data_IF_517889192964
#
_entry.id   IF_517889192964
#
_cell.length_a   1.000
_cell.length_b   1.000
_cell.length_c   1.000
_cell.angle_alpha   90.00
_cell.angle_beta   90.00
_cell.angle_gamma   90.00
#
_symmetry.space_group_name_H-M   'P 1'
#
loop_
_entity.id
_entity.type
_entity.pdbx_description
1 polymer ?
#
# COMPACT_ATOMS: atom_id res chain seq x y z
N UNK A 1 25.62 20.49 61.26
CA UNK A 1 23.79 20.99 60.22
C UNK A 1 24.42 21.03 59.03
N UNK A 2 23.04 19.81 58.09
CA UNK A 2 23.57 19.27 56.84
C UNK A 2 22.48 20.46 56.51
N UNK A 3 23.85 20.92 55.20
CA UNK A 3 22.86 21.47 53.57
C UNK A 3 23.36 21.02 52.36
N UNK A 4 22.33 20.17 52.07
CA UNK A 4 21.49 19.65 51.01
C UNK A 4 21.18 20.45 49.66
N UNK A 5 22.32 20.23 49.04
CA UNK A 5 22.33 21.14 47.68
C UNK A 5 21.58 19.69 46.32
N UNK A 6 20.53 20.51 46.07
CA UNK A 6 19.91 19.92 45.18
C UNK A 6 20.13 20.52 43.48
N UNK A 7 20.09 19.43 42.81
CA UNK A 7 20.51 19.76 41.27
C UNK A 7 19.54 19.62 40.72
N UNK A 8 19.09 20.78 40.19
CA UNK A 8 17.67 20.27 39.08
C UNK A 8 18.22 20.24 37.68
N UNK A 9 17.79 18.83 37.25
CA UNK A 9 18.22 18.57 35.62
C UNK A 9 17.00 19.55 35.42
N UNK A 10 17.27 20.36 34.36
CA UNK A 10 16.27 20.39 33.41
C UNK A 10 16.41 19.63 32.53
N UNK A 11 15.33 18.48 32.20
CA UNK A 11 15.22 17.35 31.13
C UNK A 11 14.21 18.79 29.78
N UNK A 12 14.84 19.54 29.22
CA UNK A 12 14.45 19.82 27.33
C UNK A 12 14.03 18.49 26.98
N UNK A 13 12.93 18.35 26.95
CA UNK A 13 11.66 16.96 25.80
C UNK A 13 11.66 17.79 24.96
N UNK A 14 12.14 18.03 23.97
CA UNK A 14 11.98 18.32 22.45
C UNK A 14 11.37 17.06 22.37
N UNK A 15 9.91 17.25 22.07
CA UNK A 15 8.96 16.42 21.18
C UNK A 15 8.91 17.04 19.95
N UNK A 16 9.43 16.13 19.27
CA UNK A 16 9.74 15.98 17.83
C UNK A 16 7.98 15.17 17.50
N UNK A 17 7.16 16.41 17.07
CA UNK A 17 6.00 16.15 16.53
C UNK A 17 5.87 15.53 15.30
N UNK A 18 5.83 13.96 15.21
CA UNK A 18 6.16 13.76 13.77
C UNK A 18 4.65 13.78 13.20
N UNK A 19 3.97 14.83 12.12
CA UNK A 19 3.00 14.97 11.30
C UNK A 19 3.07 13.52 10.63
N UNK A 20 1.91 12.49 11.65
CA UNK A 20 1.42 11.79 10.80
C UNK A 20 0.69 11.27 10.19
N UNK A 21 0.95 11.83 8.61
CA UNK A 21 0.30 11.64 7.54
C UNK A 21 -0.61 10.53 7.48
N UNK A 22 -2.11 9.65 7.72
CA UNK A 22 -2.27 8.57 7.83
C UNK A 22 -1.68 7.54 6.56
N UNK A 23 -0.94 6.95 6.54
CA UNK A 23 -0.79 5.98 5.29
C UNK A 23 -1.86 5.15 4.99
N UNK A 24 -1.86 4.57 3.78
CA UNK A 24 -3.44 4.30 3.28
C UNK A 24 -3.02 2.69 3.74
N UNK A 25 -4.43 2.50 4.25
CA UNK A 25 -4.56 0.97 4.51
C UNK A 25 -4.39 0.17 3.67
N UNK A 26 -4.48 0.29 2.76
CA UNK A 26 -4.42 -0.50 1.16
C UNK A 26 -2.85 -0.10 0.85
N UNK A 27 -2.54 -1.22 1.01
CA UNK A 27 -0.65 -1.15 0.37
C UNK A 27 -0.61 -2.30 -1.01
N UNK A 28 0.48 -1.70 -1.64
CA UNK A 28 0.85 -3.14 -2.68
C UNK A 28 1.35 -4.00 -2.01
N UNK A 29 1.49 -5.37 -2.54
CA UNK A 29 2.66 -6.47 -2.29
C UNK A 29 3.44 -6.69 -3.72
N UNK A 30 4.17 -7.31 -4.24
CA UNK A 30 5.11 -7.86 -5.65
C UNK A 30 5.36 -9.10 -4.83
N UNK A 31 4.82 -10.14 -5.32
CA UNK A 31 5.66 -11.16 -5.12
C UNK A 31 6.16 -12.47 -6.36
N UNK A 32 7.56 -12.41 -5.95
CA UNK A 32 8.19 -13.26 -7.42
C UNK A 32 7.47 -14.53 -7.80
N UNK A 33 7.13 -15.08 -8.67
CA UNK A 33 6.88 -16.47 -8.68
C UNK A 33 7.40 -17.46 -9.36
N UNK A 34 7.65 -17.73 -10.43
CA UNK A 34 8.61 -18.46 -11.17
C UNK A 34 8.85 -17.43 -12.62
N UNK A 35 10.46 -17.52 -12.47
CA UNK A 35 11.59 -16.91 -13.80
C UNK A 35 11.41 -15.73 -13.50
N UNK A 36 10.53 -14.92 -14.64
CA UNK A 36 10.49 -13.51 -14.70
C UNK A 36 9.02 -12.83 -14.47
N UNK A 37 8.02 -13.95 -13.56
CA UNK A 37 6.61 -13.98 -13.84
C UNK A 37 6.48 -13.58 -12.05
N UNK A 38 5.82 -11.85 -11.88
CA UNK A 38 5.16 -11.44 -10.84
C UNK A 38 3.65 -11.52 -10.56
N UNK A 39 3.44 -11.46 -9.03
CA UNK A 39 2.18 -11.35 -8.59
C UNK A 39 2.23 -10.00 -7.90
N UNK A 40 1.48 -9.15 -8.46
CA UNK A 40 0.84 -8.02 -7.70
C UNK A 40 -0.35 -8.29 -6.99
N UNK A 41 -0.31 -8.05 -5.43
CA UNK A 41 -1.02 -8.11 -4.81
C UNK A 41 -1.43 -6.73 -4.35
N UNK A 42 -2.69 -6.19 -3.93
CA UNK A 42 -3.56 -5.20 -3.49
C UNK A 42 -3.88 -6.16 -1.91
N UNK A 43 -3.25 -5.76 -0.68
CA UNK A 43 -3.78 -5.98 0.05
C UNK A 43 -4.42 -5.40 1.43
N UNK A 44 -5.82 -5.26 2.20
CA UNK A 44 -6.10 -4.71 2.91
C UNK A 44 -6.41 -5.24 4.27
N UNK A 45 -7.19 -4.43 5.28
CA UNK A 45 -7.64 -5.31 6.81
C UNK A 45 -8.58 -5.73 6.07
N UNK A 46 -9.57 -6.80 7.37
CA UNK A 46 -10.36 -7.37 6.68
C UNK A 46 -11.82 -6.58 6.95
N UNK A 47 -11.66 -5.34 7.39
CA UNK A 47 -12.85 -4.86 7.26
C UNK A 47 -12.99 -3.31 6.47
N UNK A 48 -11.91 -3.71 5.58
CA UNK A 48 -12.08 -2.99 4.14
C UNK A 48 -12.61 -3.60 2.52
N UNK A 49 -12.81 -2.77 2.09
CA UNK A 49 -12.81 -3.53 0.60
C UNK A 49 -12.68 -2.30 -0.34
N UNK A 50 -12.92 -2.87 -1.85
CA UNK A 50 -12.14 -2.15 -2.91
C UNK A 50 -13.24 -2.07 -3.53
N UNK A 51 -13.74 -0.80 -3.98
CA UNK A 51 -15.40 -0.62 -4.76
C UNK A 51 -14.95 -1.03 -6.04
N UNK A 52 -16.15 -1.64 -7.09
CA UNK A 52 -15.99 -2.77 -8.15
C UNK A 52 -15.60 -1.66 -9.23
N UNK A 53 -16.56 -0.85 -9.40
CA UNK A 53 -17.06 -0.20 -10.46
C UNK A 53 -16.63 1.06 -10.55
N UNK A 54 -15.24 1.84 -9.62
CA UNK A 54 -15.25 2.63 -9.00
C UNK A 54 -13.70 2.59 -10.52
N UNK A 55 -12.91 4.07 -10.88
CA UNK A 55 -12.00 4.02 -11.77
C UNK A 55 -10.81 4.21 -11.01
N UNK A 56 -10.33 2.58 -10.61
CA UNK A 56 -9.38 2.29 -9.98
C UNK A 56 -8.00 2.94 -11.30
N UNK A 57 -6.56 3.30 -10.78
CA UNK A 57 -5.70 3.83 -11.93
C UNK A 57 -4.76 2.90 -11.10
N UNK A 58 -3.82 2.07 -11.77
CA UNK A 58 -2.35 1.72 -11.49
C UNK A 58 -1.77 2.12 -12.50
N UNK A 59 -0.23 2.34 -12.38
CA UNK A 59 0.79 2.73 -13.02
C UNK A 59 2.27 1.69 -12.52
N UNK A 60 3.00 1.23 -13.36
CA UNK A 60 3.86 0.77 -13.18
C UNK A 60 4.83 1.56 -13.82
N UNK A 61 5.96 2.11 -12.96
CA UNK A 61 7.30 2.75 -13.56
C UNK A 61 8.32 1.84 -13.74
N UNK A 62 9.15 1.51 -14.66
CA UNK A 62 9.87 0.55 -14.57
C UNK A 62 11.55 1.47 -14.83
N UNK A 63 12.43 1.77 -14.35
CA UNK A 63 13.58 2.44 -14.01
C UNK A 63 14.68 1.22 -14.01
N UNK A 64 16.01 1.71 -14.54
CA UNK A 64 17.16 1.16 -14.06
C UNK A 64 17.58 -0.01 -14.63
N UNK A 65 16.49 -0.31 -15.96
CA UNK A 65 16.93 -1.67 -16.50
C UNK A 65 15.60 -2.82 -16.49
N UNK A 66 14.76 -2.36 -15.50
CA UNK A 66 13.58 -3.07 -15.73
C UNK A 66 12.65 -2.52 -17.50
N UNK A 67 12.08 -4.02 -17.09
CA UNK A 67 11.00 -3.97 -18.18
C UNK A 67 9.55 -4.85 -17.24
N UNK A 68 8.52 -4.20 -17.96
CA UNK A 68 7.31 -4.27 -17.53
C UNK A 68 7.09 -4.90 -19.15
N UNK A 69 6.81 -6.68 -19.36
CA UNK A 69 6.44 -6.90 -20.96
C UNK A 69 4.82 -7.16 -20.84
N UNK A 70 4.37 -7.17 -19.82
CA UNK A 70 3.00 -7.66 -19.94
C UNK A 70 2.01 -6.93 -18.55
N UNK A 71 0.95 -6.67 -17.95
CA UNK A 71 0.29 -6.31 -17.16
C UNK A 71 -1.00 -5.61 -17.64
N UNK A 72 -2.14 -7.06 -16.88
CA UNK A 72 -3.71 -6.25 -17.10
C UNK A 72 -3.60 -6.18 -15.52
N UNK A 73 -3.71 -4.38 -15.60
CA UNK A 73 -3.77 -3.89 -14.13
C UNK A 73 -5.72 -4.07 -13.97
N UNK A 74 -6.60 -4.40 -14.44
CA UNK A 74 -7.98 -4.77 -14.17
C UNK A 74 -8.02 -5.29 -13.11
N UNK A 75 -8.69 -4.74 -11.91
CA UNK A 75 -8.86 -5.18 -10.62
C UNK A 75 -10.79 -6.40 -10.75
N UNK A 76 -10.25 -7.68 -10.08
CA UNK A 76 -10.69 -8.51 -10.52
C UNK A 76 -10.80 -9.28 -8.90
N UNK A 77 -11.38 -9.91 -8.62
CA UNK A 77 -11.61 -10.72 -7.24
C UNK A 77 -12.70 -11.18 -6.74
N UNK A 78 -13.02 -11.61 -4.85
CA UNK A 78 -13.91 -12.20 -4.35
C UNK A 78 -15.29 -10.79 -4.17
N UNK A 79 -16.21 -11.03 -4.34
CA UNK A 79 -17.25 -10.02 -4.05
C UNK A 79 -17.82 -9.90 -2.61
N UNK A 80 -17.54 -8.81 -1.78
CA UNK A 80 -17.93 -9.07 -0.28
C UNK A 80 -19.14 -9.29 -0.43
N UNK A 81 -19.38 -10.40 1.15
CA UNK A 81 -20.61 -10.32 1.51
C UNK A 81 -21.81 -9.70 2.02
N UNK A 82 -21.12 -8.70 2.71
CA UNK A 82 -21.46 -7.72 3.75
C UNK A 82 -22.10 -6.45 2.55
N UNK A 83 -21.41 -6.01 1.40
CA UNK A 83 -21.70 -5.41 0.75
C UNK A 83 -21.31 -5.73 -0.98
N UNK A 84 -22.56 -5.72 -1.63
CA UNK A 84 -22.12 -6.31 -3.09
C UNK A 84 -21.60 -5.55 -4.03
N UNK A 85 -21.07 -4.14 -3.81
CA UNK A 85 -20.61 -3.21 -4.51
C UNK A 85 -19.03 -3.33 -4.39
N UNK A 86 -18.28 -4.40 -3.65
CA UNK A 86 -17.12 -4.11 -2.80
C UNK A 86 -16.83 -5.50 -3.15
N UNK A 87 -15.22 -5.29 -3.83
CA UNK A 87 -14.53 -6.69 -3.40
C UNK A 87 -14.26 -6.83 -2.22
N UNK A 88 -14.35 -8.12 -1.51
CA UNK A 88 -13.38 -7.97 -0.05
C UNK A 88 -12.32 -8.96 -0.06
N UNK A 89 -11.99 -9.25 -1.34
CA UNK A 89 -10.65 -9.46 -1.76
C UNK A 89 -10.55 -9.27 -3.57
N UNK A 90 -9.03 -8.79 -3.79
CA UNK A 90 -8.56 -8.42 -5.49
C UNK A 90 -7.55 -10.02 -5.52
N UNK A 91 -8.05 -10.20 -6.41
CA UNK A 91 -7.01 -11.70 -7.15
C UNK A 91 -6.11 -10.52 -7.70
N UNK A 92 -4.55 -11.76 -7.18
CA UNK A 92 -3.59 -11.48 -7.99
C UNK A 92 -2.95 -10.88 -8.99
N UNK A 93 -2.69 -10.04 -9.45
CA UNK A 93 -2.32 -9.43 -10.99
C UNK A 93 -1.40 -9.78 -11.41
N UNK A 94 -1.02 -10.92 -12.13
CA UNK A 94 0.32 -11.46 -12.87
C UNK A 94 1.03 -10.16 -13.67
N UNK A 95 1.80 -10.24 -13.52
CA UNK A 95 3.08 -9.13 -14.38
C UNK A 95 3.63 -10.46 -14.67
N UNK A 96 4.56 -9.60 -15.99
CA UNK A 96 6.08 -10.17 -16.66
C UNK A 96 6.79 -9.49 -16.73
N UNK A 97 8.05 -9.08 -15.73
CA UNK A 97 9.14 -8.15 -15.33
C UNK A 97 10.34 -8.72 -15.94
N UNK A 98 11.09 -8.27 -16.67
CA UNK A 98 12.80 -8.70 -16.86
C UNK A 98 14.00 -7.95 -16.81
N UNK A 99 15.05 -7.67 -16.96
CA UNK A 99 15.68 -7.12 -16.20
C UNK A 99 15.95 -7.21 -14.76
N UNK A 100 16.88 -5.48 -13.95
CA UNK A 100 17.29 -5.95 -12.86
C UNK A 100 17.00 -3.98 -12.30
N UNK A 101 17.00 -3.81 -10.96
CA UNK A 101 16.62 -2.30 -10.88
C UNK A 101 15.83 -2.14 -10.38
N UNK A 102 14.89 -1.47 -10.36
CA UNK A 102 13.62 -0.44 -9.70
C UNK A 102 12.20 -0.38 -10.42
N UNK A 103 11.49 -1.07 -9.94
CA UNK A 103 10.00 -0.34 -10.05
C UNK A 103 8.97 0.08 -9.23
N UNK A 104 8.50 1.06 -9.42
CA UNK A 104 7.88 1.73 -9.45
C UNK A 104 6.22 1.39 -9.13
N UNK A 105 5.47 1.46 -8.39
CA UNK A 105 4.09 1.13 -8.31
C UNK A 105 3.65 2.08 -7.95
N UNK A 106 2.70 2.48 -8.68
CA UNK A 106 1.33 3.89 -8.19
C UNK A 106 0.12 3.92 -8.42
N UNK A 107 -0.94 3.61 -7.60
CA UNK A 107 -2.13 3.68 -7.57
C UNK A 107 -2.98 5.01 -6.93
N UNK A 108 -4.05 4.75 -7.42
CA UNK A 108 -5.38 5.47 -6.91
C UNK A 108 -6.50 4.15 -6.83
N UNK A 109 -6.35 3.75 -5.38
CA UNK A 109 -7.64 2.61 -5.25
C UNK A 109 -8.61 3.28 -4.68
N UNK A 110 -10.23 2.98 -5.28
CA UNK A 110 -11.34 3.26 -4.12
C UNK A 110 -12.18 2.11 -3.27
N UNK A 111 -11.77 2.77 -2.08
CA UNK A 111 -11.74 1.78 -0.97
C UNK A 111 -12.81 2.20 -0.07
N UNK A 112 -13.42 1.29 0.51
CA UNK A 112 -14.45 1.43 2.26
C UNK A 112 -13.90 1.15 3.43
N UNK A 113 -13.64 1.30 4.13
CA UNK A 113 -13.64 0.92 5.60
C UNK A 113 -15.38 0.94 6.15
N UNK A 114 -15.75 -1.10 6.36
CA UNK A 114 -17.09 -0.93 6.71
C UNK A 114 -17.27 -0.87 7.91
N UNK A 115 -16.89 -1.06 9.21
CA UNK A 115 -16.94 -0.48 10.22
C UNK A 115 -17.44 1.00 10.65
N UNK A 116 -16.73 1.89 10.00
CA UNK A 116 -16.76 3.46 9.99
C UNK A 116 -17.77 4.04 8.91
N UNK A 117 -17.74 3.41 8.18
CA UNK A 117 -18.59 3.42 6.80
C UNK A 117 -18.27 5.10 5.88
N UNK A 118 -16.88 4.64 5.98
CA UNK A 118 -15.81 5.78 5.55
C UNK A 118 -15.35 5.17 4.51
N UNK A 119 -15.70 5.91 3.20
CA UNK A 119 -15.19 5.82 1.68
C UNK A 119 -14.08 6.64 0.93
N UNK A 120 -13.24 6.54 0.45
CA UNK A 120 -12.18 7.43 0.08
C UNK A 120 -11.18 6.86 -0.92
N UNK A 121 -10.63 7.71 -1.88
CA UNK A 121 -9.55 7.35 -2.93
C UNK A 121 -8.31 6.89 -2.06
N UNK A 122 -7.57 6.17 -2.09
CA UNK A 122 -6.41 5.87 -1.69
C UNK A 122 -5.50 5.82 -2.54
N UNK A 123 -4.49 6.93 -2.11
CA UNK A 123 -2.93 7.21 -2.99
C UNK A 123 -1.95 6.29 -2.66
N UNK A 124 -1.66 5.13 -3.41
CA UNK A 124 -0.44 4.05 -2.39
C UNK A 124 0.82 4.51 -3.41
N UNK A 125 1.89 4.62 -3.11
CA UNK A 125 3.18 4.31 -4.16
C UNK A 125 3.96 3.44 -3.39
N UNK A 126 4.48 2.86 -4.10
CA UNK A 126 5.71 1.75 -3.89
C UNK A 126 6.25 1.34 -4.62
N UNK A 127 7.95 1.12 -4.49
CA UNK A 127 9.27 1.13 -4.64
C UNK A 127 9.55 -0.09 -4.32
N UNK A 128 9.81 -1.42 -5.25
CA UNK A 128 9.99 -2.53 -5.70
C UNK A 128 11.70 -2.87 -5.93
N UNK A 129 12.25 -3.66 -5.81
CA UNK A 129 14.06 -3.74 -6.54
C UNK A 129 13.87 -5.17 -7.04
N UNK A 130 13.88 -5.32 -8.38
CA UNK A 130 13.80 -6.38 -8.77
C UNK A 130 15.10 -7.01 -9.56
N UNK A 131 15.17 -7.98 -8.91
CA UNK A 131 16.81 -9.27 -8.74
C UNK A 131 17.16 -10.40 -9.34
#
# INVERSE_FOLDING_TARGET
MKKILLVGVLASFVSSGILAGEESPIKFKLEKSFGNSYLLKIVHPANYGIQKDAPHKIFLNASNGVKVEKADLKLKGKTSEKKKEYFASVDPIPLIVTGKGELEIHGKIYYCNFDKNICIPGKIQQVEVIR
#
